data_IF_692779979526
#
_entry.id   IF_692779979526
#
_cell.length_a   1.000
_cell.length_b   1.000
_cell.length_c   1.000
_cell.angle_alpha   90.00
_cell.angle_beta   90.00
_cell.angle_gamma   90.00
#
_symmetry.space_group_name_H-M   'P 1'
#
loop_
_entity.id
_entity.type
_entity.pdbx_description
1 polymer ?
#
# COMPACT_ATOMS: atom_id res chain seq x y z
N UNK A 1 42.50 0.60 -26.16
CA UNK A 1 41.95 2.17 -25.48
C UNK A 1 41.11 2.33 -26.63
N UNK A 2 39.68 2.55 -26.22
CA UNK A 2 38.78 2.87 -25.26
C UNK A 2 38.30 2.06 -24.60
N UNK A 3 37.75 1.94 -23.29
CA UNK A 3 36.84 0.85 -22.69
C UNK A 3 36.13 1.96 -22.24
N UNK A 4 34.70 2.62 -22.74
CA UNK A 4 33.88 3.36 -22.40
C UNK A 4 32.60 2.56 -21.37
N UNK A 5 33.43 3.22 -20.56
CA UNK A 5 32.61 2.56 -19.03
C UNK A 5 30.93 3.11 -18.83
N UNK A 6 29.99 2.82 -19.05
CA UNK A 6 28.53 3.28 -18.86
C UNK A 6 29.06 3.67 -17.55
N UNK A 7 29.18 4.37 -16.63
CA UNK A 7 28.71 5.03 -15.22
C UNK A 7 27.22 4.71 -14.94
N UNK A 8 27.18 3.69 -14.97
CA UNK A 8 25.71 3.56 -14.36
C UNK A 8 25.66 4.40 -12.88
N UNK A 9 24.89 5.61 -12.74
CA UNK A 9 24.53 6.74 -11.34
C UNK A 9 23.47 6.11 -10.63
N UNK A 10 23.66 4.64 -9.91
CA UNK A 10 22.95 4.10 -8.56
C UNK A 10 21.96 5.97 -8.03
N UNK A 11 20.61 5.71 -8.50
CA UNK A 11 19.97 6.46 -8.05
C UNK A 11 20.14 6.13 -6.31
N UNK A 12 20.61 7.59 -5.82
CA UNK A 12 20.43 7.96 -4.49
C UNK A 12 19.24 7.44 -3.87
N UNK A 13 18.78 6.13 -2.68
CA UNK A 13 17.69 6.14 -2.19
C UNK A 13 17.83 6.75 -0.82
N UNK A 14 17.07 8.12 -1.32
CA UNK A 14 16.68 9.32 0.16
C UNK A 14 16.32 8.92 1.26
N UNK A 15 16.82 7.97 1.97
CA UNK A 15 16.38 7.74 3.00
C UNK A 15 15.64 8.42 3.88
N UNK A 16 14.15 8.74 3.52
CA UNK A 16 13.11 9.27 4.13
C UNK A 16 12.55 8.90 5.39
N UNK A 17 13.18 9.40 6.78
CA UNK A 17 13.17 9.38 8.13
C UNK A 17 11.11 8.84 7.96
N UNK A 18 11.34 7.47 8.69
CA UNK A 18 9.33 7.24 8.08
C UNK A 18 8.50 7.88 9.31
N UNK A 19 9.26 8.39 10.79
CA UNK A 19 8.83 9.56 10.90
C UNK A 19 8.15 11.07 10.58
N UNK A 20 8.70 11.45 9.43
CA UNK A 20 8.60 12.19 9.06
C UNK A 20 7.89 12.32 7.47
N UNK A 21 6.36 12.60 7.65
CA UNK A 21 5.41 12.45 6.75
C UNK A 21 4.89 13.34 6.41
N UNK A 22 5.08 13.74 5.00
CA UNK A 22 4.00 14.83 4.41
C UNK A 22 2.49 14.55 4.71
N UNK A 23 1.36 15.61 4.91
CA UNK A 23 0.22 15.53 4.97
C UNK A 23 -0.51 14.23 4.02
N UNK A 24 -0.57 14.56 2.73
CA UNK A 24 -1.08 14.03 2.06
C UNK A 24 -0.61 12.44 1.61
N UNK A 25 0.56 12.29 2.44
CA UNK A 25 0.93 10.81 2.64
C UNK A 25 0.34 10.36 3.84
N UNK A 26 0.05 11.00 4.95
CA UNK A 26 -0.70 10.60 6.18
C UNK A 26 -1.99 10.15 5.79
N UNK A 27 -2.74 10.71 4.90
CA UNK A 27 -4.00 10.96 4.41
C UNK A 27 -4.09 9.62 4.02
N UNK A 28 -3.34 9.27 2.83
CA UNK A 28 -3.17 8.10 1.92
C UNK A 28 -3.25 6.62 2.99
N UNK A 29 -2.69 6.75 4.05
CA UNK A 29 -2.34 5.64 4.78
C UNK A 29 -3.22 5.54 5.88
N UNK A 30 -4.10 6.83 6.48
CA UNK A 30 -5.28 6.96 6.83
C UNK A 30 -6.40 5.88 6.37
N UNK A 31 -6.26 6.21 4.73
CA UNK A 31 -7.34 5.29 3.99
C UNK A 31 -7.04 4.50 3.65
N UNK A 32 -5.84 3.88 3.75
CA UNK A 32 -5.86 2.88 3.35
C UNK A 32 -5.64 2.04 4.59
N UNK A 33 -5.61 2.49 5.81
CA UNK A 33 -5.93 1.68 7.34
C UNK A 33 -7.46 1.29 7.30
N UNK A 34 -8.40 2.63 6.87
CA UNK A 34 -9.52 2.17 6.75
C UNK A 34 -11.03 1.21 6.41
N UNK A 35 -10.02 1.16 4.81
CA UNK A 35 -9.79 0.33 4.23
C UNK A 35 -9.83 -1.30 4.58
N UNK A 36 -9.13 -1.21 5.06
CA UNK A 36 -8.39 -2.99 5.92
C UNK A 36 -9.42 -3.53 6.54
N UNK A 37 -10.58 -3.46 6.70
CA UNK A 37 -11.65 -3.97 7.88
C UNK A 37 -12.39 -5.09 7.17
N UNK A 38 -13.03 -6.16 7.84
CA UNK A 38 -13.96 -6.90 7.47
C UNK A 38 -15.32 -6.57 7.38
N UNK A 39 -16.07 -7.43 6.47
CA UNK A 39 -17.06 -6.95 5.56
C UNK A 39 -18.27 -7.18 7.04
N UNK A 40 -19.01 -6.23 7.29
CA UNK A 40 -19.95 -6.32 8.33
C UNK A 40 -21.51 -7.32 8.34
N UNK A 41 -21.54 -7.68 9.55
CA UNK A 41 -22.33 -9.04 9.26
C UNK A 41 -23.67 -9.24 8.95
N UNK A 42 -24.49 -7.88 9.19
CA UNK A 42 -25.68 -7.26 8.26
C UNK A 42 -25.47 -7.38 7.23
N UNK A 43 -24.43 -7.41 6.33
CA UNK A 43 -24.53 -7.60 5.09
C UNK A 43 -24.27 -8.71 4.15
N UNK A 44 -24.02 -9.36 5.12
CA UNK A 44 -23.79 -11.23 4.76
C UNK A 44 -25.06 -11.51 4.55
N UNK A 45 -25.76 -10.67 5.60
CA UNK A 45 -27.35 -11.41 5.44
C UNK A 45 -28.54 -10.25 4.41
N UNK A 46 -28.21 -10.14 3.61
CA UNK A 46 -28.57 -8.82 2.37
C UNK A 46 -28.79 -10.39 1.93
N UNK A 47 -30.16 -10.40 0.84
CA UNK A 47 -30.78 -10.69 -0.11
C UNK A 47 -29.93 -10.23 -1.43
N UNK A 48 -29.65 -11.47 -2.05
CA UNK A 48 -28.97 -10.93 -3.79
C UNK A 48 -27.47 -10.36 -4.18
N UNK A 49 -26.55 -11.06 -2.57
CA UNK A 49 -24.85 -10.57 -2.43
C UNK A 49 -24.58 -12.14 -1.99
N UNK A 50 -23.80 -12.56 -3.13
CA UNK A 50 -22.86 -13.24 -2.78
C UNK A 50 -21.21 -13.22 -2.15
N UNK A 51 -21.43 -11.74 -1.77
CA UNK A 51 -20.12 -11.65 -1.15
C UNK A 51 -19.87 -11.95 0.39
N UNK A 52 -19.03 -12.99 0.59
CA UNK A 52 -18.76 -13.14 1.78
C UNK A 52 -17.76 -12.73 2.65
N UNK A 53 -16.84 -12.12 2.33
CA UNK A 53 -15.57 -11.88 2.77
C UNK A 53 -14.81 -10.52 1.72
N UNK A 54 -13.74 -10.07 2.14
CA UNK A 54 -13.12 -8.65 1.77
C UNK A 54 -11.97 -9.05 1.03
N UNK A 55 -12.15 -9.63 -0.27
CA UNK A 55 -11.23 -9.97 -1.10
C UNK A 55 -9.67 -8.75 -1.39
N UNK A 56 -9.85 -8.18 -1.30
CA UNK A 56 -9.02 -6.84 -1.25
C UNK A 56 -8.37 -6.06 0.27
N UNK A 57 -9.08 -7.07 1.36
CA UNK A 57 -8.23 -7.31 2.83
C UNK A 57 -6.63 -7.36 2.76
N UNK A 58 -5.82 -6.48 2.85
CA UNK A 58 -4.33 -6.61 2.90
C UNK A 58 -3.91 -6.78 4.49
N UNK A 59 -2.25 -7.59 4.58
CA UNK A 59 -2.07 -8.10 5.37
C UNK A 59 -0.32 -7.15 5.02
N UNK A 60 0.26 -6.30 6.35
CA UNK A 60 1.07 -5.55 5.58
C UNK A 60 2.59 -6.64 6.05
N UNK A 61 2.67 -7.86 6.63
CA UNK A 61 3.73 -8.45 6.03
C UNK A 61 3.72 -9.33 4.12
N UNK A 62 2.60 -9.55 4.11
CA UNK A 62 2.15 -10.34 3.19
C UNK A 62 2.25 -9.35 1.62
N UNK A 63 1.80 -7.93 1.83
CA UNK A 63 1.98 -7.03 0.40
C UNK A 63 2.00 -5.36 0.44
N UNK A 64 2.91 -4.88 0.27
CA UNK A 64 3.33 -3.82 0.51
C UNK A 64 2.35 -2.50 -0.18
N UNK A 65 2.58 -1.38 0.17
CA UNK A 65 1.92 -0.35 -0.36
C UNK A 65 2.92 0.60 -1.22
N UNK A 66 2.20 0.14 -2.83
CA UNK A 66 2.86 0.87 -3.65
C UNK A 66 2.63 2.38 -3.88
N UNK A 67 3.03 3.44 -2.90
CA UNK A 67 2.31 4.51 -2.73
C UNK A 67 3.81 5.57 -2.11
#
# INVERSE_FOLDING_TARGET
MLMIIKSERAASSFVSYSANKTFRLKRTLAKKQRQNRPIPQWFRLKSDTNIQYNAKRRHWRRTKLHI
#
